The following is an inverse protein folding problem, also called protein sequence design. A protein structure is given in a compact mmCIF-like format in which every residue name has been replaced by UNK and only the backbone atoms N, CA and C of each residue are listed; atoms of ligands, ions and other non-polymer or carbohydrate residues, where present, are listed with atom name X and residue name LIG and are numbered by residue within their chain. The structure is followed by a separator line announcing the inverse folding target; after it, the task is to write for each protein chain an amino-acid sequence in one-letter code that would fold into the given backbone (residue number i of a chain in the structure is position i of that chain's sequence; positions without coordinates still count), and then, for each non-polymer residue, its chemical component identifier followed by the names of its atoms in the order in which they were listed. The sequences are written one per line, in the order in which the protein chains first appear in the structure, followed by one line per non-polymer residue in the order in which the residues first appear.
data_IF_172904455281
#
_entry.id   IF_172904455281
#
_cell.length_a   1.000
_cell.length_b   1.000
_cell.length_c   1.000
_cell.angle_alpha   90.00
_cell.angle_beta   90.00
_cell.angle_gamma   90.00
#
_symmetry.space_group_name_H-M   'P 1'
#
loop_
_entity.id
_entity.type
_entity.pdbx_description
1 polymer ?
#
# COMPACT_ATOMS: atom_id res chain seq x y z
N UNK A 1 -65.61 -13.08 -40.77
CA UNK A 1 -64.77 -14.16 -39.64
C UNK A 1 -63.31 -12.98 -39.77
N UNK A 2 -62.73 -13.47 -38.63
CA UNK A 2 -61.99 -12.92 -38.15
C UNK A 2 -60.41 -13.26 -39.09
N UNK A 3 -59.90 -12.36 -39.92
CA UNK A 3 -58.84 -12.08 -40.32
C UNK A 3 -57.28 -12.31 -39.84
N UNK A 4 -56.93 -13.86 -39.58
CA UNK A 4 -55.32 -13.93 -38.73
C UNK A 4 -54.78 -13.32 -39.59
N UNK A 5 -53.82 -12.44 -38.66
CA UNK A 5 -52.67 -11.72 -38.94
C UNK A 5 -51.56 -12.38 -38.87
N UNK A 6 -50.56 -13.66 -39.98
CA UNK A 6 -49.41 -14.11 -39.67
C UNK A 6 -48.28 -13.00 -39.25
N UNK A 7 -47.59 -12.99 -37.97
CA UNK A 7 -46.41 -12.11 -38.18
C UNK A 7 -45.38 -13.30 -37.93
N UNK A 8 -44.03 -12.89 -39.14
CA UNK A 8 -42.85 -13.30 -39.26
C UNK A 8 -41.78 -12.68 -38.70
N UNK A 9 -41.34 -12.60 -37.79
CA UNK A 9 -39.93 -11.99 -37.28
C UNK A 9 -38.72 -13.39 -37.88
N UNK A 10 -37.74 -12.55 -38.72
CA UNK A 10 -37.11 -13.11 -39.04
C UNK A 10 -35.46 -12.83 -38.00
N UNK A 11 -34.72 -14.08 -37.52
CA UNK A 11 -33.89 -13.63 -36.53
C UNK A 11 -32.49 -13.25 -37.33
N UNK A 12 -32.43 -12.14 -36.43
CA UNK A 12 -31.33 -11.58 -36.79
C UNK A 12 -29.93 -12.50 -36.79
N UNK A 13 -28.93 -13.04 -37.33
CA UNK A 13 -27.91 -13.73 -37.21
C UNK A 13 -26.67 -12.13 -36.74
N UNK A 14 -26.63 -11.86 -35.73
CA UNK A 14 -25.27 -10.93 -35.62
C UNK A 14 -23.82 -11.81 -35.90
N UNK A 15 -23.20 -11.28 -36.36
CA UNK A 15 -21.64 -12.01 -36.54
C UNK A 15 -20.60 -12.65 -35.25
N UNK A 16 -20.27 -13.28 -35.60
CA UNK A 16 -19.08 -13.94 -34.22
C UNK A 16 -18.44 -12.51 -33.61
N UNK A 17 -18.29 -11.79 -32.29
CA UNK A 17 -18.25 -10.78 -31.66
C UNK A 17 -17.13 -11.12 -30.19
N UNK A 18 -16.61 -10.03 -29.88
CA UNK A 18 -16.22 -10.71 -28.47
C UNK A 18 -15.76 -8.95 -28.80
N UNK A 19 -15.82 -8.55 -27.44
CA UNK A 19 -15.57 -6.51 -26.75
C UNK A 19 -15.31 -6.83 -25.41
N UNK A 20 -13.99 -5.95 -24.85
CA UNK A 20 -13.63 -5.95 -23.68
C UNK A 20 -14.12 -4.57 -23.21
N UNK A 21 -14.21 -4.27 -21.76
CA UNK A 21 -14.51 -2.84 -21.66
C UNK A 21 -13.97 -3.22 -19.73
N UNK A 22 -12.94 -2.60 -19.38
CA UNK A 22 -12.81 -2.17 -17.93
C UNK A 22 -13.71 -1.39 -17.53
N UNK A 23 -14.10 -1.71 -15.95
CA UNK A 23 -15.18 -0.66 -15.42
C UNK A 23 -14.99 0.78 -14.92
N UNK A 24 -13.54 0.43 -14.68
CA UNK A 24 -12.66 2.16 -14.51
C UNK A 24 -13.42 2.81 -15.88
N UNK A 25 -13.81 2.56 -17.37
CA UNK A 25 -13.58 3.10 -18.60
C UNK A 25 -12.70 2.04 -19.42
N UNK A 26 -12.06 2.90 -20.10
CA UNK A 26 -10.85 1.84 -21.08
C UNK A 26 -9.90 1.19 -21.09
N UNK A 27 -9.56 -0.22 -21.52
CA UNK A 27 -8.82 -1.04 -20.92
C UNK A 27 -7.05 0.17 -20.87
N UNK A 28 -6.62 -0.33 -20.41
CA UNK A 28 -5.04 0.82 -20.25
C UNK A 28 -4.23 -0.37 -21.50
N UNK A 29 -3.64 0.86 -21.93
CA UNK A 29 -2.84 0.19 -23.54
C UNK A 29 -1.28 -0.50 -22.86
N UNK A 30 -1.21 -0.20 -21.41
CA UNK A 30 0.23 -0.83 -20.84
C UNK A 30 -0.59 -1.74 -20.01
N UNK A 31 -1.86 -2.28 -19.69
CA UNK A 31 -2.54 -3.17 -19.14
C UNK A 31 -2.60 -2.89 -17.46
N UNK A 32 -2.98 -3.71 -16.63
CA UNK A 32 -2.90 -3.32 -15.24
C UNK A 32 -1.36 -3.50 -14.21
N UNK A 33 -1.66 -2.62 -13.53
CA UNK A 33 0.12 -2.62 -12.69
C UNK A 33 -0.51 -2.38 -11.10
N UNK A 34 0.11 -3.09 -10.11
CA UNK A 34 -0.19 -3.63 -9.25
C UNK A 34 1.38 -3.26 -8.28
N UNK A 35 1.31 -2.45 -6.98
CA UNK A 35 2.16 -2.57 -6.09
C UNK A 35 3.02 -3.92 -5.90
N UNK A 36 4.50 -3.75 -5.13
CA UNK A 36 4.76 -5.67 -5.08
C UNK A 36 4.27 -6.23 -3.91
N UNK A 37 3.49 -5.61 -3.29
CA UNK A 37 2.47 -6.15 -2.13
C UNK A 37 1.17 -6.93 -2.72
N UNK A 38 0.96 -7.28 -3.90
CA UNK A 38 0.06 -7.64 -4.87
C UNK A 38 -1.10 -7.81 -3.97
N UNK A 39 -1.72 -6.13 -3.89
CA UNK A 39 -2.62 -5.29 -4.49
C UNK A 39 -3.56 -4.69 -5.18
N UNK A 40 -4.37 -5.23 -6.16
CA UNK A 40 -5.37 -4.53 -7.15
C UNK A 40 -6.31 -5.80 -7.43
N UNK A 41 -7.58 -5.42 -8.14
CA UNK A 41 -8.56 -6.10 -8.49
C UNK A 41 -9.26 -5.35 -9.74
N UNK A 42 -9.18 -6.27 -10.87
CA UNK A 42 -9.24 -5.36 -11.88
C UNK A 42 -10.69 -6.57 -11.98
N UNK A 43 -11.69 -5.40 -12.86
CA UNK A 43 -12.82 -6.27 -13.18
C UNK A 43 -12.75 -5.64 -14.78
N UNK A 44 -12.99 -6.88 -15.63
CA UNK A 44 -13.05 -6.31 -16.92
C UNK A 44 -14.15 -7.09 -17.63
N UNK A 45 -15.58 -6.25 -18.13
CA UNK A 45 -16.48 -6.94 -18.52
C UNK A 45 -16.38 -7.52 -19.79
N UNK A 46 -16.72 -8.80 -20.30
CA UNK A 46 -16.89 -9.24 -21.51
C UNK A 46 -18.38 -9.48 -22.06
N UNK A 47 -17.90 -8.91 -23.21
CA UNK A 47 -19.61 -9.10 -23.93
C UNK A 47 -19.61 -10.29 -25.59
N UNK A 48 -19.76 -11.33 -25.12
CA UNK A 48 -19.67 -12.03 -26.54
C UNK A 48 -21.01 -12.48 -26.40
N UNK A 49 -20.94 -12.40 -28.31
CA UNK A 49 -20.98 -12.46 -29.62
C UNK A 49 -21.58 -13.81 -30.39
N UNK A 50 -22.54 -14.50 -29.79
CA UNK A 50 -22.41 -16.23 -30.70
C UNK A 50 -20.76 -17.03 -30.94
N UNK A 51 -19.72 -16.51 -29.66
CA UNK A 51 -18.89 -16.78 -29.82
C UNK A 51 -18.79 -17.81 -28.07
N UNK A 52 -18.45 -19.38 -28.57
CA UNK A 52 -17.52 -19.46 -26.41
C UNK A 52 -15.97 -18.71 -26.51
N UNK A 53 -16.09 -18.72 -25.30
CA UNK A 53 -14.43 -18.07 -25.23
C UNK A 53 -14.16 -18.52 -23.88
N UNK A 54 -13.02 -18.57 -23.52
CA UNK A 54 -11.65 -18.67 -22.51
C UNK A 54 -10.77 -17.92 -22.25
N UNK A 55 -9.87 -17.82 -21.08
CA UNK A 55 -9.30 -17.16 -20.47
C UNK A 55 -7.85 -17.70 -19.70
N UNK A 56 -7.17 -17.56 -20.30
CA UNK A 56 -6.18 -18.46 -19.36
C UNK A 56 -4.67 -17.28 -19.07
N UNK A 57 -4.07 -17.40 -17.73
CA UNK A 57 -2.83 -16.46 -17.57
C UNK A 57 -1.47 -16.95 -18.69
N UNK A 58 -1.03 -16.47 -18.63
CA UNK A 58 0.58 -16.66 -19.87
C UNK A 58 1.66 -15.95 -18.60
N UNK A 59 2.65 -16.19 -18.03
CA UNK A 59 3.43 -15.93 -17.22
C UNK A 59 4.77 -15.53 -18.02
N UNK A 60 5.34 -14.11 -18.42
CA UNK A 60 6.54 -13.96 -19.08
C UNK A 60 7.20 -13.71 -17.81
N UNK A 61 7.56 -13.44 -16.86
CA UNK A 61 8.73 -13.15 -16.30
C UNK A 61 8.40 -13.43 -14.69
N UNK A 62 9.41 -13.66 -13.39
CA UNK A 62 9.05 -13.29 -11.88
C UNK A 62 8.44 -14.96 -12.06
N UNK A 63 8.09 -16.15 -12.75
CA UNK A 63 7.52 -17.23 -12.20
C UNK A 63 6.09 -17.60 -12.37
N UNK A 64 5.59 -18.66 -11.80
CA UNK A 64 4.18 -18.68 -12.16
C UNK A 64 3.02 -18.76 -10.37
N UNK A 65 1.76 -18.31 -10.85
CA UNK A 65 1.21 -18.49 -9.27
C UNK A 65 1.02 -17.51 -8.65
N UNK A 66 1.34 -16.51 -9.29
CA UNK A 66 1.33 -15.31 -8.20
C UNK A 66 -0.05 -14.42 -8.76
N UNK A 67 -0.58 -14.63 -10.30
CA UNK A 67 -1.66 -13.97 -10.48
C UNK A 67 -3.19 -14.81 -10.34
N UNK A 68 -4.25 -14.65 -9.79
CA UNK A 68 -5.69 -15.11 -10.26
C UNK A 68 -6.03 -14.69 -10.96
N UNK A 69 -6.63 -15.72 -12.04
CA UNK A 69 -7.79 -15.06 -13.04
C UNK A 69 -8.80 -15.42 -12.80
N UNK A 70 -10.18 -14.92 -12.56
CA UNK A 70 -11.30 -15.65 -12.85
C UNK A 70 -12.44 -15.45 -13.27
N UNK A 71 -12.88 -16.44 -14.43
CA UNK A 71 -14.09 -15.96 -15.03
C UNK A 71 -15.26 -16.28 -14.99
N UNK A 72 -16.24 -15.12 -15.24
CA UNK A 72 -17.41 -15.24 -14.33
C UNK A 72 -18.70 -15.60 -16.14
N UNK A 73 -19.60 -16.40 -16.09
CA UNK A 73 -20.36 -16.26 -17.30
C UNK A 73 -21.95 -16.33 -16.69
N UNK A 74 -22.65 -15.20 -16.78
CA UNK A 74 -24.00 -15.36 -16.49
C UNK A 74 -25.05 -15.43 -17.38
N UNK A 75 -26.26 -15.39 -17.52
CA UNK A 75 -26.81 -15.23 -18.74
C UNK A 75 -27.14 -13.72 -19.25
N UNK A 76 -26.87 -12.73 -18.58
CA UNK A 76 -27.03 -11.25 -18.30
C UNK A 76 -26.18 -10.75 -18.68
N UNK A 77 -24.16 -11.24 -18.01
CA UNK A 77 -23.23 -10.61 -18.20
C UNK A 77 -22.17 -11.61 -18.04
N UNK A 78 -20.79 -11.36 -18.47
CA UNK A 78 -19.42 -12.44 -18.73
C UNK A 78 -18.53 -11.05 -18.29
N UNK A 79 -18.06 -11.76 -17.29
CA UNK A 79 -16.16 -10.83 -16.74
C UNK A 79 -15.53 -11.65 -16.54
N UNK A 80 -14.57 -11.14 -16.48
CA UNK A 80 -12.76 -11.63 -16.08
C UNK A 80 -12.54 -10.66 -14.70
N UNK A 81 -12.01 -11.33 -13.06
CA UNK A 81 -11.78 -11.00 -12.50
C UNK A 81 -10.00 -11.34 -12.32
N UNK A 82 -9.03 -10.38 -12.56
CA UNK A 82 -7.74 -10.10 -12.07
C UNK A 82 -7.44 -9.96 -11.17
N UNK A 83 -7.12 -11.13 -10.08
CA UNK A 83 -7.07 -10.67 -8.81
C UNK A 83 -5.44 -10.96 -8.75
N UNK A 84 -4.48 -9.96 -7.72
CA UNK A 84 -3.21 -10.31 -7.51
C UNK A 84 -2.63 -10.95 -6.01
N UNK A 85 -4.21 -11.23 -4.91
CA UNK A 85 -4.34 -11.74 -3.86
C UNK A 85 -3.49 -10.72 -3.05
N UNK A 86 -3.10 -11.84 -2.34
CA UNK A 86 -1.45 -11.12 -1.00
C UNK A 86 -0.33 -11.75 -1.62
N UNK A 87 -0.30 -12.21 -2.80
CA UNK A 87 1.15 -12.53 -3.68
C UNK A 87 2.03 -11.10 -3.60
N UNK A 88 2.72 -11.10 -3.07
CA UNK A 88 3.98 -10.13 -3.35
C UNK A 88 5.13 -10.69 -4.06
N UNK A 89 5.78 -9.20 -4.29
CA UNK A 89 6.92 -9.34 -5.15
C UNK A 89 7.96 -8.95 -4.32
N UNK A 90 8.68 -9.83 -3.65
CA UNK A 90 10.15 -9.71 -2.54
C UNK A 90 11.38 -9.27 -3.66
N UNK A 91 11.48 -9.87 -5.00
CA UNK A 91 12.27 -9.23 -5.91
C UNK A 91 12.37 -7.71 -6.08
N UNK A 92 13.74 -7.03 -6.25
CA UNK A 92 13.51 -5.62 -6.89
C UNK A 92 12.85 -5.87 -8.53
N UNK A 93 13.00 -6.38 -8.81
CA UNK A 93 12.51 -6.40 -10.09
C UNK A 93 11.05 -6.82 -10.67
N UNK A 94 10.49 -5.77 -11.50
CA UNK A 94 9.24 -6.26 -11.74
C UNK A 94 8.54 -7.26 -12.53
N UNK A 95 7.72 -7.89 -12.04
CA UNK A 95 6.97 -9.37 -12.81
C UNK A 95 5.88 -9.04 -13.45
N UNK A 96 6.02 -10.15 -14.47
CA UNK A 96 4.62 -9.75 -15.47
C UNK A 96 3.93 -10.91 -16.39
N UNK A 97 2.69 -10.66 -16.61
CA UNK A 97 2.17 -11.94 -17.62
C UNK A 97 1.04 -11.49 -18.07
N UNK A 98 0.35 -11.99 -18.96
CA UNK A 98 -0.92 -11.80 -20.16
C UNK A 98 -1.98 -12.58 -19.71
N UNK A 99 -2.97 -11.63 -19.56
CA UNK A 99 -4.36 -12.44 -19.44
C UNK A 99 -4.21 -12.82 -21.21
N UNK A 100 -4.78 -13.81 -21.69
CA UNK A 100 -5.54 -13.77 -23.13
C UNK A 100 -6.56 -14.91 -22.99
N UNK A 101 -7.29 -13.84 -23.52
CA UNK A 101 -9.11 -14.48 -24.05
C UNK A 101 -9.03 -15.52 -25.36
N UNK A 102 -9.09 -15.94 -25.56
CA UNK A 102 -9.53 -17.01 -26.23
C UNK A 102 -10.56 -17.07 -27.06
N UNK A 103 -11.49 -17.18 -28.32
CA UNK A 103 -12.76 -17.65 -28.76
C UNK A 103 -12.38 -18.80 -29.79
N UNK A 104 -13.80 -19.47 -29.87
CA UNK A 104 -13.63 -20.91 -31.01
C UNK A 104 -14.09 -19.99 -32.39
N UNK A 105 -14.19 -18.90 -33.02
CA UNK A 105 -14.28 -18.31 -33.69
C UNK A 105 -13.34 -17.81 -34.56
N UNK A 106 -13.38 -17.82 -35.78
CA UNK A 106 -12.20 -17.08 -36.64
C UNK A 106 -12.47 -15.55 -36.91
N UNK A 107 -11.14 -15.49 -36.83
CA UNK A 107 -11.09 -13.71 -36.69
C UNK A 107 -11.47 -13.06 -35.42
N UNK A 108 -11.97 -13.96 -34.17
CA UNK A 108 -12.34 -13.60 -33.16
C UNK A 108 -11.06 -13.40 -32.43
N UNK A 109 -10.67 -12.23 -31.65
CA UNK A 109 -9.25 -12.33 -31.04
C UNK A 109 -7.91 -13.10 -31.47
N UNK A 110 -6.74 -13.72 -30.60
CA UNK A 110 -6.88 -13.35 -28.90
C UNK A 110 -6.71 -12.22 -28.58
N UNK A 111 -7.18 -12.30 -27.60
CA UNK A 111 -7.35 -10.36 -26.77
C UNK A 111 -6.17 -10.62 -25.96
N UNK A 112 -5.13 -10.02 -25.70
CA UNK A 112 -4.10 -10.07 -24.64
C UNK A 112 -4.28 -8.64 -23.43
N UNK A 113 -4.26 -8.81 -22.24
CA UNK A 113 -4.32 -7.93 -21.57
C UNK A 113 -2.92 -8.52 -20.24
N UNK A 114 -1.95 -7.19 -20.96
CA UNK A 114 -0.31 -7.03 -19.66
C UNK A 114 -1.24 -6.85 -18.49
N UNK A 115 -0.50 -7.62 -17.44
CA UNK A 115 -0.31 -7.32 -15.72
C UNK A 115 1.02 -7.06 -15.44
N UNK A 116 1.45 -6.21 -15.00
CA UNK A 116 2.58 -5.86 -14.05
C UNK A 116 2.30 -6.06 -12.35
N UNK A 117 3.48 -6.60 -11.68
CA UNK A 117 3.53 -6.39 -10.39
C UNK A 117 4.80 -5.36 -10.26
N UNK A 118 4.80 -4.76 -9.71
CA UNK A 118 6.14 -4.33 -9.38
C UNK A 118 7.18 -4.67 -8.44
N UNK A 119 8.51 -4.59 -8.59
CA UNK A 119 9.13 -5.10 -7.44
C UNK A 119 9.41 -4.48 -5.92
N UNK A 120 10.07 -5.59 -5.45
CA UNK A 120 10.21 -4.51 -3.98
C UNK A 120 11.39 -3.65 -4.27
N UNK A 121 10.83 -2.36 -3.47
CA UNK A 121 11.99 -1.27 -3.77
C UNK A 121 13.55 -1.25 -3.46
N UNK A 122 14.35 -1.20 -3.64
CA UNK A 122 15.65 -1.57 -3.27
C UNK A 122 16.30 -0.46 -1.90
N UNK A 123 15.65 0.42 -2.21
CA UNK A 123 15.75 2.01 -1.16
C UNK A 123 14.99 2.24 -0.31
N UNK A 124 15.06 2.44 0.36
CA UNK A 124 14.40 2.81 1.64
C UNK A 124 14.49 4.68 1.40
N UNK A 125 14.89 5.10 0.54
CA UNK A 125 14.91 7.08 0.58
C UNK A 125 14.98 7.34 -0.71
N UNK A 126 14.46 8.53 -1.01
CA UNK A 126 14.23 9.31 -2.23
C UNK A 126 15.20 10.26 -2.25
N UNK A 127 15.50 10.86 -0.87
CA UNK A 127 16.70 11.79 -0.96
C UNK A 127 18.15 11.16 -1.47
N UNK A 128 18.91 11.95 -2.15
CA UNK A 128 19.94 11.41 -2.54
C UNK A 128 21.45 12.18 -1.82
N UNK A 129 21.14 13.18 -1.30
CA UNK A 129 22.51 13.60 -0.55
C UNK A 129 22.02 14.67 0.81
N UNK A 130 22.66 14.62 1.72
CA UNK A 130 23.12 15.10 2.99
C UNK A 130 21.82 16.27 3.03
N UNK A 131 20.74 16.09 4.58
CA UNK A 131 20.14 16.64 4.62
C UNK A 131 19.92 16.91 6.04
N UNK A 132 19.50 18.40 6.60
CA UNK A 132 19.47 18.77 7.68
C UNK A 132 18.11 19.58 8.01
N UNK A 133 17.50 19.03 9.14
CA UNK A 133 15.74 19.26 9.11
C UNK A 133 16.49 20.08 10.47
N UNK A 134 16.03 21.60 10.20
CA UNK A 134 15.94 22.60 10.96
C UNK A 134 14.39 23.42 11.22
N UNK A 135 13.70 22.56 10.52
CA UNK A 135 12.37 23.09 10.49
C UNK A 135 11.44 22.56 11.57
N UNK A 136 11.50 21.74 11.78
CA UNK A 136 10.86 20.35 13.37
C UNK A 136 10.60 21.45 14.42
N UNK A 137 9.32 22.32 14.42
CA UNK A 137 9.10 22.99 15.46
C UNK A 137 7.94 22.99 16.47
N UNK A 138 6.72 21.63 16.02
CA UNK A 138 5.90 20.96 16.82
C UNK A 138 6.58 19.33 17.02
N UNK A 139 5.53 18.86 18.17
CA UNK A 139 5.83 17.37 18.47
C UNK A 139 4.35 17.02 18.92
N UNK A 140 4.01 16.36 17.98
CA UNK A 140 2.66 15.22 18.89
C UNK A 140 3.12 13.92 19.71
N UNK A 141 3.20 13.89 20.69
CA UNK A 141 3.30 12.66 21.50
C UNK A 141 2.68 11.92 21.78
N UNK A 142 2.66 10.34 21.35
CA UNK A 142 1.58 9.56 22.14
C UNK A 142 2.74 8.54 22.93
N UNK A 143 2.18 8.58 24.28
CA UNK A 143 3.00 7.72 25.02
C UNK A 143 2.28 6.41 26.05
N UNK A 144 2.96 5.46 25.70
CA UNK A 144 2.41 4.05 26.49
C UNK A 144 3.23 3.60 27.77
N UNK A 145 2.94 4.20 28.87
CA UNK A 145 3.39 4.27 30.09
C UNK A 145 2.74 2.76 30.51
N UNK A 146 3.39 2.28 31.59
CA UNK A 146 3.08 1.40 32.24
C UNK A 146 1.93 1.64 33.35
N UNK A 147 1.16 0.78 33.80
CA UNK A 147 -0.26 1.19 34.78
C UNK A 147 -0.35 -0.54 35.25
N UNK A 148 -1.44 -0.38 36.04
CA UNK A 148 -2.24 -1.96 36.44
C UNK A 148 -2.57 -2.64 35.13
N UNK A 149 -1.66 -3.94 35.19
CA UNK A 149 -1.84 -5.34 34.45
C UNK A 149 -1.46 -5.19 32.81
N UNK A 150 -0.53 -4.01 33.56
CA UNK A 150 0.76 -3.84 31.98
C UNK A 150 1.92 -3.34 33.02
N UNK A 151 3.44 -4.42 33.19
CA UNK A 151 4.26 -3.96 33.58
C UNK A 151 5.68 -4.46 32.51
N UNK A 152 5.67 -3.54 31.96
CA UNK A 152 7.21 -3.48 30.07
C UNK A 152 8.11 -3.08 31.32
N UNK A 153 9.56 -3.71 30.75
CA UNK A 153 10.51 -3.04 31.18
C UNK A 153 10.91 -1.62 30.36
N UNK A 154 9.70 -1.25 29.77
CA UNK A 154 10.49 0.23 28.95
C UNK A 154 8.62 0.50 28.91
N UNK A 155 8.52 1.92 28.85
CA UNK A 155 7.46 2.81 27.66
C UNK A 155 7.86 3.20 27.00
N UNK A 156 6.90 3.15 25.78
CA UNK A 156 6.91 3.44 24.48
C UNK A 156 6.44 4.62 23.79
N UNK A 157 7.24 5.58 23.25
CA UNK A 157 6.74 6.73 22.61
C UNK A 157 6.73 6.55 21.00
N UNK A 158 5.49 7.28 20.11
CA UNK A 158 5.69 7.65 18.98
C UNK A 158 5.16 9.13 19.02
N UNK A 159 6.22 9.46 17.98
CA UNK A 159 7.03 11.00 18.54
C UNK A 159 6.73 11.53 17.16
N UNK A 160 5.72 12.58 16.68
CA UNK A 160 5.78 13.36 15.48
C UNK A 160 6.22 14.76 15.35
N UNK A 161 7.42 14.76 14.64
CA UNK A 161 7.40 16.00 14.70
C UNK A 161 7.63 16.43 13.29
N UNK A 162 6.75 17.64 13.20
CA UNK A 162 6.33 18.11 12.15
C UNK A 162 7.02 20.03 12.08
N UNK A 163 7.03 20.23 10.65
CA UNK A 163 7.26 22.13 10.53
C UNK A 163 6.15 22.65 10.53
N UNK A 164 6.18 24.14 10.74
CA UNK A 164 5.13 25.02 11.29
C UNK A 164 3.68 24.51 10.26
N UNK A 165 4.23 24.19 9.43
CA UNK A 165 2.84 24.35 8.24
C UNK A 165 1.99 22.89 8.30
N UNK A 166 3.01 21.95 8.74
CA UNK A 166 2.47 20.63 8.98
C UNK A 166 1.51 20.75 10.41
N UNK A 167 0.22 20.21 10.38
CA UNK A 167 -0.58 19.55 11.39
C UNK A 167 -0.74 18.16 11.12
N UNK A 168 -0.79 17.64 12.44
CA UNK A 168 -1.49 16.03 12.68
C UNK A 168 -3.01 16.04 13.29
N UNK A 169 -4.00 14.75 12.57
CA UNK A 169 -5.28 15.21 13.06
C UNK A 169 -5.53 13.18 13.56
N UNK A 170 -5.60 13.53 14.71
CA UNK A 170 -5.65 12.06 15.64
C UNK A 170 -6.47 11.36 15.21
N UNK A 171 -7.94 12.00 14.98
CA UNK A 171 -8.93 11.54 14.86
C UNK A 171 -9.20 10.69 12.97
N UNK A 172 -8.22 11.18 12.49
CA UNK A 172 -8.16 10.42 11.06
C UNK A 172 -6.94 10.10 10.83
N UNK A 173 -5.92 9.56 11.75
CA UNK A 173 -4.53 9.35 11.68
C UNK A 173 -3.64 9.91 10.29
N UNK A 174 -4.02 11.22 10.01
CA UNK A 174 -3.95 12.00 8.82
C UNK A 174 -2.54 12.97 9.21
N UNK A 175 -1.66 13.75 8.15
CA UNK A 175 -1.10 14.82 8.64
C UNK A 175 -1.91 15.52 7.29
N UNK A 176 -1.70 16.79 7.70
CA UNK A 176 -2.09 18.10 6.61
C UNK A 176 -1.13 19.21 6.35
N UNK A 177 -1.30 20.25 5.20
CA UNK A 177 -0.09 20.93 5.12
C UNK A 177 0.86 20.76 3.85
N UNK A 178 1.92 21.88 3.94
CA UNK A 178 3.36 21.12 3.11
C UNK A 178 4.27 21.56 4.08
N UNK A 179 5.32 20.26 4.77
CA UNK A 179 6.58 20.28 4.96
C UNK A 179 6.93 19.39 5.18
N UNK A 180 7.70 19.47 6.36
CA UNK A 180 8.70 18.41 6.67
C UNK A 180 8.11 17.57 8.09
N UNK A 181 8.04 16.12 7.98
CA UNK A 181 7.32 15.39 9.32
C UNK A 181 8.79 14.34 9.29
N UNK A 182 9.32 14.51 10.51
CA UNK A 182 9.80 12.96 11.19
C UNK A 182 9.14 11.91 12.16
N UNK A 183 8.60 11.04 12.24
CA UNK A 183 8.53 10.15 13.22
C UNK A 183 9.47 9.21 13.25
N UNK A 184 9.21 9.27 14.95
CA UNK A 184 10.54 8.11 15.80
C UNK A 184 9.29 7.42 16.57
N UNK A 185 9.70 6.14 16.38
CA UNK A 185 9.37 4.80 17.21
C UNK A 185 9.97 4.57 18.42
N UNK A 186 10.20 5.23 20.13
CA UNK A 186 11.64 4.55 20.53
C UNK A 186 10.91 4.05 21.91
N UNK A 187 11.58 3.48 22.85
CA UNK A 187 11.64 3.38 23.97
C UNK A 187 12.40 3.61 24.76
N UNK A 188 11.99 4.81 26.13
CA UNK A 188 12.93 4.92 27.45
C UNK A 188 12.47 3.64 28.20
N UNK A 189 13.04 3.94 29.64
CA UNK A 189 13.14 3.51 30.66
C UNK A 189 11.41 3.30 31.09
N UNK A 190 11.08 2.35 32.10
CA UNK A 190 9.76 2.12 32.41
C UNK A 190 9.24 3.24 33.13
N UNK A 191 8.00 4.01 32.71
CA UNK A 191 7.41 5.16 33.51
C UNK A 191 6.15 4.47 34.10
N UNK A 192 5.67 4.98 34.98
CA UNK A 192 3.92 4.76 35.71
C UNK A 192 3.42 5.93 35.37
N UNK A 193 2.16 5.37 34.82
CA UNK A 193 1.29 6.18 35.61
C UNK A 193 0.88 6.88 36.68
N UNK A 194 0.75 7.59 37.19
CA UNK A 194 0.30 8.55 38.37
C UNK A 194 -0.69 9.57 37.76
N UNK A 195 -2.05 9.68 38.71
CA UNK A 195 -2.89 10.71 38.45
C UNK A 195 -2.61 12.04 37.94
N UNK A 196 -1.53 12.54 38.28
CA UNK A 196 -0.83 14.02 37.86
C UNK A 196 0.15 14.29 37.38
N UNK A 197 0.14 12.88 36.43
CA UNK A 197 1.83 13.11 35.94
C UNK A 197 1.84 13.94 34.23
N UNK A 198 2.92 14.76 34.26
CA UNK A 198 3.74 14.96 33.19
C UNK A 198 4.69 14.10 32.35
N UNK A 199 4.14 13.19 31.39
CA UNK A 199 4.80 12.48 30.83
C UNK A 199 6.19 13.41 29.89
N UNK A 200 7.30 13.07 30.30
CA UNK A 200 9.01 13.70 30.03
C UNK A 200 9.65 12.50 29.25
N UNK A 201 9.94 12.60 27.43
CA UNK A 201 11.05 11.49 27.39
C UNK A 201 12.12 11.63 28.06
N UNK A 202 12.91 10.84 28.62
CA UNK A 202 14.01 11.07 29.64
C UNK A 202 15.19 11.45 28.62
N UNK A 203 16.02 12.62 29.36
CA UNK A 203 17.17 12.91 28.43
C UNK A 203 18.18 11.58 28.62
N UNK A 204 18.79 11.53 27.54
CA UNK A 204 20.23 10.59 26.77
C UNK A 204 20.14 10.78 25.66
N UNK A 205 20.95 8.92 25.18
CA UNK A 205 21.06 8.73 23.90
C UNK A 205 20.40 7.81 23.38
N UNK A 206 19.91 7.76 22.16
CA UNK A 206 19.00 6.58 21.75
C UNK A 206 19.47 6.37 20.71
N UNK A 207 19.46 4.39 20.61
CA UNK A 207 20.09 4.26 19.55
C UNK A 207 18.94 3.62 18.31
N UNK A 208 19.44 3.73 17.31
CA UNK A 208 18.45 3.21 16.13
C UNK A 208 19.35 1.49 15.98
N UNK A 209 17.79 0.80 15.95
CA UNK A 209 18.17 -1.01 15.87
C UNK A 209 17.25 -1.42 14.92
N UNK A 210 17.99 -2.13 13.81
CA UNK A 210 17.64 -2.77 12.94
C UNK A 210 16.19 -3.52 13.19
N UNK A 211 16.42 -4.60 14.71
CA UNK A 211 15.86 -5.33 14.76
C UNK A 211 15.37 -5.00 16.26
N UNK A 212 13.94 -3.87 15.73
CA UNK A 212 12.93 -3.50 16.96
C UNK A 212 12.30 -4.91 17.31
N UNK A 213 12.34 -5.29 18.42
CA UNK A 213 11.53 -6.78 18.58
C UNK A 213 9.89 -5.97 18.51
N UNK A 214 9.70 -7.34 17.82
CA UNK A 214 7.80 -7.51 17.65
C UNK A 214 7.37 -8.01 18.82
N UNK A 215 7.91 -8.49 19.41
CA UNK A 215 8.11 -9.01 21.06
C UNK A 215 7.99 -8.34 22.23
N UNK A 216 7.27 -7.42 22.18
CA UNK A 216 6.76 -6.23 23.18
C UNK A 216 8.09 -6.17 24.59
N UNK A 217 8.14 -7.44 25.10
CA UNK A 217 8.68 -7.76 26.30
C UNK A 217 10.00 -7.82 26.01
N UNK A 218 11.07 -7.78 24.76
CA UNK A 218 12.25 -8.03 24.45
C UNK A 218 12.66 -6.23 23.94
N UNK A 219 12.26 -5.42 23.86
CA UNK A 219 12.52 -4.15 23.66
C UNK A 219 13.76 -3.47 24.72
N UNK A 220 14.39 -3.16 24.56
CA UNK A 220 15.47 -2.32 25.45
C UNK A 220 15.50 -0.95 25.24
N UNK A 221 15.54 -0.34 26.53
CA UNK A 221 15.32 0.95 27.06
C UNK A 221 16.76 1.39 26.26
N UNK A 222 15.77 3.04 25.59
CA UNK A 222 17.53 3.95 24.73
C UNK A 222 17.43 3.39 23.35
N UNK A 223 16.53 2.40 23.16
CA UNK A 223 16.20 2.13 21.51
C UNK A 223 15.28 2.83 20.90
N UNK A 224 15.76 3.33 19.39
CA UNK A 224 14.63 3.74 18.62
C UNK A 224 14.82 2.76 17.37
N UNK A 225 13.30 2.30 16.58
CA UNK A 225 12.92 1.68 15.84
C UNK A 225 13.04 1.72 14.33
N UNK A 226 14.50 1.66 13.85
CA UNK A 226 14.75 1.60 12.25
C UNK A 226 13.47 1.82 11.39
N UNK A 227 13.49 2.45 10.23
CA UNK A 227 12.87 2.21 9.71
C UNK A 227 12.76 1.25 8.37
N UNK A 228 11.68 0.68 8.30
CA UNK A 228 11.13 -0.30 7.08
C UNK A 228 10.03 0.04 6.69
N UNK A 229 10.13 -0.82 5.38
CA UNK A 229 8.79 -0.72 4.70
C UNK A 229 7.87 -1.91 5.55
N UNK A 230 6.47 -1.03 5.33
CA UNK A 230 5.42 -2.01 5.78
C UNK A 230 4.69 -2.67 4.90
N UNK A 231 3.95 -3.94 4.64
CA UNK A 231 3.02 -4.78 3.91
C UNK A 231 2.20 -3.83 3.48
N UNK A 232 1.39 -2.76 3.71
CA UNK A 232 0.58 -2.12 3.29
C UNK A 232 -0.02 -1.20 2.81
N UNK A 233 1.07 -0.18 2.54
CA UNK A 233 1.45 0.70 1.71
C UNK A 233 2.28 1.97 1.69
N UNK A 234 2.97 2.63 1.02
CA UNK A 234 4.23 3.17 1.66
C UNK A 234 3.81 4.83 2.43
N UNK A 235 2.55 4.37 2.34
CA UNK A 235 1.71 5.51 3.43
C UNK A 235 1.95 5.01 4.97
N UNK A 236 2.04 3.71 5.14
CA UNK A 236 2.01 3.36 6.53
C UNK A 236 3.49 2.65 6.65
N UNK A 237 4.34 3.83 6.82
CA UNK A 237 5.87 3.52 7.20
C UNK A 237 6.25 2.36 8.73
N UNK A 238 6.90 1.55 9.08
CA UNK A 238 6.99 1.34 10.23
C UNK A 238 8.45 1.91 11.23
N UNK A 239 8.47 1.84 12.13
CA UNK A 239 9.74 2.87 12.93
C UNK A 239 9.82 3.98 12.41
N UNK A 240 10.92 4.59 12.08
CA UNK A 240 11.29 5.79 12.59
C UNK A 240 12.22 6.40 10.99
N UNK A 241 10.69 6.97 10.47
CA UNK A 241 10.92 7.65 8.93
C UNK A 241 11.05 9.48 8.74
N UNK A 242 11.66 9.94 7.91
CA UNK A 242 11.58 11.08 7.38
C UNK A 242 10.23 11.37 6.08
N UNK A 243 8.95 12.48 6.07
CA UNK A 243 8.42 12.18 4.48
C UNK A 243 8.23 14.02 4.51
N UNK A 244 8.44 14.33 3.69
CA UNK A 244 8.11 15.61 2.98
C UNK A 244 6.15 15.35 2.73
N UNK A 245 5.62 16.45 3.06
CA UNK A 245 4.23 15.93 2.72
C UNK A 245 4.08 17.81 1.62
N UNK A 246 3.06 17.34 0.58
CA UNK A 246 3.11 18.36 -0.33
C UNK A 246 1.60 18.72 -0.44
N UNK A 247 0.87 19.79 -0.01
CA UNK A 247 -0.91 20.43 -0.29
C UNK A 247 -1.21 19.03 0.40
N UNK A 248 -1.24 18.67 1.34
CA UNK A 248 -2.05 17.36 1.95
C UNK A 248 -1.87 15.42 1.37
N UNK A 249 -0.78 15.95 0.45
CA UNK A 249 -0.50 14.72 -0.36
C UNK A 249 0.98 13.78 0.40
N UNK A 250 1.09 12.71 0.03
CA UNK A 250 1.91 11.85 -0.07
C UNK A 250 2.74 11.35 -1.16
N UNK A 251 3.45 10.82 -1.43
CA UNK A 251 4.58 11.83 -1.42
C UNK A 251 5.31 12.96 -1.75
N UNK A 252 6.11 13.61 -1.23
CA UNK A 252 7.19 14.10 -1.82
C UNK A 252 8.18 13.04 -1.46
N UNK A 253 9.48 13.61 -0.65
CA UNK A 253 10.81 12.98 0.05
C UNK A 253 10.20 12.39 0.67
N UNK A 254 11.23 11.10 0.92
CA UNK A 254 11.07 10.11 1.79
C UNK A 254 12.20 9.52 2.47
N UNK A 255 12.39 9.20 3.38
CA UNK A 255 13.77 7.97 4.15
C UNK A 255 13.50 7.31 5.12
N UNK A 256 13.73 6.23 5.24
CA UNK A 256 13.69 5.85 6.56
C UNK A 256 15.33 5.70 6.99
N UNK A 257 14.94 6.05 8.29
CA UNK A 257 16.23 5.85 9.51
C UNK A 257 16.44 4.48 9.77
N UNK A 258 17.93 4.05 9.10
CA UNK A 258 18.01 2.89 9.32
C UNK A 258 18.92 2.51 10.53
N UNK A 259 19.95 3.53 10.98
CA UNK A 259 21.08 3.71 11.56
C UNK A 259 21.45 5.29 12.39
N UNK A 260 22.14 5.01 13.28
CA UNK A 260 22.67 5.76 14.00
C UNK A 260 22.35 6.47 15.36
N UNK A 261 21.57 7.60 16.16
CA UNK A 261 21.16 8.15 17.52
C UNK A 261 20.51 9.46 17.27
N UNK A 262 19.74 9.08 18.66
CA UNK A 262 19.18 10.51 18.86
C UNK A 262 19.30 10.77 20.42
N UNK A 263 19.79 12.29 20.18
CA UNK A 263 19.94 13.04 21.73
C UNK A 263 19.09 13.65 21.93
N UNK A 264 18.14 13.00 22.97
CA UNK A 264 17.12 14.23 24.14
C UNK A 264 17.83 14.74 24.96
N UNK A 265 18.12 16.16 25.12
CA UNK A 265 18.35 17.22 25.95
C UNK A 265 17.51 17.96 26.40
N UNK A 266 16.43 18.11 27.47
CA UNK A 266 15.95 19.22 27.99
C UNK A 266 16.52 20.54 28.15
N UNK A 267 16.00 21.59 27.83
CA UNK A 267 16.36 22.88 27.86
C UNK A 267 15.45 23.96 28.56
N UNK A 268 16.01 24.06 29.71
CA UNK A 268 14.98 25.40 30.40
C UNK A 268 14.29 24.69 31.05
N UNK A 269 13.48 25.72 32.03
CA UNK A 269 13.12 25.49 33.61
C UNK A 269 11.74 24.36 33.43
#
# INVERSE_FOLDING_TARGET
GPKAIRVTQEAKVLPPSLTMTYKGGTLPEEGFVSDYIGRGHFSVDVCPVNVSWNVRTEYVSGGTGWLQVDKFESAQSSAIIIDFGLNRNDSPDPRTARVVVTTDAEGVGPFEIPVTQEGKPDFQSTILEDMELTSLTHCYANVSPNHDGRDLPYTRWDLRFMSEDVSYENSKGAFFGTGDRLTVDLVSEPIWVNDDAEYYLPDGTYTVVANFNSDENLRVPGSVSAGAFTFSHPRFTNGTWYVRIEDDAYPGDQAAITEGTMTVSRTGE
#
